data_IF_008959384059
#
_entry.id   IF_008959384059
#
_cell.length_a   1.000
_cell.length_b   1.000
_cell.length_c   1.000
_cell.angle_alpha   90.00
_cell.angle_beta   90.00
_cell.angle_gamma   90.00
#
_symmetry.space_group_name_H-M   'P 1'
#
loop_
_entity.id
_entity.type
_entity.pdbx_description
1 polymer ?
#
# COMPACT_ATOMS: atom_id res chain seq x y z
N UNK A 1 -16.73 -32.67 -20.26
CA UNK A 1 -16.49 -31.10 -20.43
C UNK A 1 -16.45 -30.70 -18.93
N UNK A 2 -16.06 -29.63 -18.53
CA UNK A 2 -16.03 -28.98 -17.17
C UNK A 2 -15.81 -27.24 -17.59
N UNK A 3 -15.85 -26.70 -16.26
CA UNK A 3 -15.26 -25.72 -15.91
C UNK A 3 -14.26 -25.20 -14.90
N UNK A 4 -13.21 -24.89 -15.43
CA UNK A 4 -11.99 -24.91 -14.34
C UNK A 4 -11.75 -23.09 -14.24
N UNK A 5 -11.55 -23.29 -12.81
CA UNK A 5 -11.41 -21.80 -11.40
C UNK A 5 -10.26 -22.35 -11.42
N UNK A 6 -8.66 -20.84 -11.63
CA UNK A 6 -7.65 -20.66 -10.78
C UNK A 6 -7.45 -19.84 -9.73
N UNK A 7 -7.52 -20.16 -8.74
CA UNK A 7 -7.62 -19.04 -7.76
C UNK A 7 -6.08 -18.14 -7.47
N UNK A 8 -5.16 -18.94 -7.70
CA UNK A 8 -3.90 -18.97 -7.83
C UNK A 8 -2.82 -19.58 -8.14
N UNK A 9 -1.67 -19.77 -7.95
CA UNK A 9 -0.75 -20.36 -8.63
C UNK A 9 -0.25 -21.84 -7.84
N UNK A 10 -0.92 -22.17 -6.64
CA UNK A 10 -1.29 -23.15 -5.60
C UNK A 10 -2.35 -24.14 -5.61
N UNK A 11 -3.46 -23.16 -6.07
CA UNK A 11 -4.72 -23.93 -5.99
C UNK A 11 -5.73 -23.85 -7.14
N UNK A 12 -6.02 -24.31 -7.66
CA UNK A 12 -7.13 -24.41 -8.71
C UNK A 12 -8.65 -25.67 -8.30
N UNK A 13 -9.43 -25.43 -8.88
CA UNK A 13 -10.71 -25.81 -8.74
C UNK A 13 -11.09 -26.53 -10.45
N UNK A 14 -11.31 -27.47 -10.26
CA UNK A 14 -12.48 -27.63 -11.60
C UNK A 14 -14.01 -28.72 -11.23
N UNK A 15 -14.90 -28.00 -12.05
CA UNK A 15 -16.23 -28.64 -12.19
C UNK A 15 -16.67 -29.63 -13.51
N UNK A 16 -16.85 -31.16 -13.61
CA UNK A 16 -16.84 -32.12 -14.40
C UNK A 16 -17.65 -32.43 -14.73
N UNK A 17 -18.45 -32.36 -16.08
CA UNK A 17 -19.74 -33.67 -16.38
C UNK A 17 -19.12 -34.19 -17.49
N UNK A 18 -18.87 -35.69 -16.88
CA UNK A 18 -18.60 -36.61 -18.11
C UNK A 18 -19.87 -37.78 -18.71
N UNK A 19 -19.17 -38.77 -19.77
CA UNK A 19 -19.63 -40.16 -19.56
C UNK A 19 -18.76 -40.94 -20.06
N UNK A 20 -18.21 -42.17 -19.24
CA UNK A 20 -18.07 -43.17 -19.01
C UNK A 20 -18.49 -44.25 -19.61
N UNK A 21 -17.92 -45.09 -20.31
CA UNK A 21 -18.68 -46.33 -20.98
C UNK A 21 -17.93 -47.36 -20.07
N UNK A 22 -18.12 -48.06 -19.50
CA UNK A 22 -17.67 -49.41 -18.45
C UNK A 22 -18.07 -50.36 -19.71
N UNK A 23 -17.46 -51.16 -20.47
CA UNK A 23 -17.42 -52.36 -20.95
C UNK A 23 -16.57 -53.66 -20.87
N UNK A 24 -17.31 -54.32 -20.89
CA UNK A 24 -16.85 -55.76 -20.43
C UNK A 24 -16.67 -57.17 -21.29
N UNK A 25 -15.54 -57.52 -21.99
CA UNK A 25 -15.81 -58.27 -23.12
C UNK A 25 -16.75 -59.38 -22.69
N UNK A 26 -17.69 -59.41 -24.32
CA UNK A 26 -19.01 -59.96 -24.06
C UNK A 26 -20.16 -59.50 -23.70
N UNK A 27 -20.25 -58.13 -23.25
CA UNK A 27 -21.21 -57.42 -22.24
C UNK A 27 -21.56 -56.38 -23.06
N UNK A 28 -22.93 -55.76 -22.68
CA UNK A 28 -23.45 -54.10 -22.81
C UNK A 28 -22.55 -53.61 -22.50
N UNK A 29 -22.04 -52.28 -22.57
CA UNK A 29 -21.66 -51.04 -21.79
C UNK A 29 -22.44 -50.44 -20.82
N UNK A 30 -22.73 -50.22 -19.83
CA UNK A 30 -23.05 -49.28 -18.89
C UNK A 30 -22.78 -48.28 -19.16
N UNK A 31 -23.77 -47.08 -19.21
CA UNK A 31 -23.25 -45.60 -19.23
C UNK A 31 -22.93 -45.36 -17.50
N UNK A 32 -22.34 -44.49 -17.60
CA UNK A 32 -21.84 -43.52 -16.06
C UNK A 32 -22.19 -42.29 -16.36
N UNK A 33 -22.53 -41.28 -15.60
CA UNK A 33 -22.40 -39.81 -16.28
C UNK A 33 -22.17 -39.47 -14.89
N UNK A 34 -20.60 -39.06 -14.51
CA UNK A 34 -20.00 -38.28 -13.70
C UNK A 34 -20.40 -36.73 -13.36
N UNK A 35 -20.62 -36.25 -12.20
CA UNK A 35 -20.10 -34.70 -11.93
C UNK A 35 -19.39 -34.71 -10.97
N UNK A 36 -18.28 -34.58 -11.31
CA UNK A 36 -17.35 -34.20 -10.63
C UNK A 36 -16.49 -32.76 -9.81
N UNK A 37 -16.62 -32.50 -8.67
CA UNK A 37 -15.47 -31.25 -8.56
C UNK A 37 -14.39 -31.53 -7.89
N UNK A 38 -13.11 -31.35 -8.43
CA UNK A 38 -11.62 -31.83 -8.23
C UNK A 38 -10.92 -30.70 -7.78
N UNK A 39 -10.66 -30.69 -6.46
CA UNK A 39 -9.43 -29.43 -6.34
C UNK A 39 -8.12 -29.92 -6.37
N UNK A 40 -7.49 -28.70 -7.00
CA UNK A 40 -5.78 -29.37 -7.71
C UNK A 40 -4.85 -28.36 -6.74
N UNK A 41 -3.97 -29.26 -6.22
CA UNK A 41 -2.91 -28.70 -5.31
C UNK A 41 -1.91 -28.60 -5.92
N UNK A 42 -1.01 -27.41 -6.67
CA UNK A 42 0.31 -27.59 -7.50
C UNK A 42 1.42 -27.64 -6.51
N UNK A 43 2.08 -29.23 -6.27
CA UNK A 43 2.87 -29.11 -5.45
C UNK A 43 4.49 -29.03 -6.17
N UNK A 44 4.63 -28.20 -7.59
CA UNK A 44 6.09 -27.69 -8.11
C UNK A 44 5.77 -26.46 -8.40
N UNK A 45 5.31 -25.68 -7.80
CA UNK A 45 5.30 -23.83 -8.09
C UNK A 45 6.45 -23.58 -8.81
N UNK A 46 7.45 -23.50 -8.63
CA UNK A 46 8.32 -22.69 -8.80
C UNK A 46 9.43 -23.71 -10.28
N UNK A 47 8.74 -24.31 -11.11
CA UNK A 47 9.11 -25.03 -12.06
C UNK A 47 9.62 -24.34 -12.99
N UNK A 48 11.64 -24.29 -13.21
CA UNK A 48 11.51 -24.43 -14.67
C UNK A 48 12.07 -24.95 -15.76
N UNK A 49 10.53 -25.60 -15.82
CA UNK A 49 11.00 -26.42 -17.08
C UNK A 49 9.31 -25.89 -18.30
N UNK A 50 10.04 -24.92 -19.20
CA UNK A 50 9.24 -24.48 -20.33
C UNK A 50 7.70 -25.24 -20.55
N UNK A 51 7.78 -26.62 -20.78
CA UNK A 51 6.98 -27.05 -21.19
C UNK A 51 6.18 -27.86 -20.24
N UNK A 52 6.53 -27.83 -18.89
CA UNK A 52 5.36 -28.50 -17.08
C UNK A 52 5.32 -27.23 -16.57
N UNK A 53 4.06 -26.63 -16.58
CA UNK A 53 3.47 -25.37 -15.87
C UNK A 53 3.32 -25.90 -14.66
N UNK A 54 2.89 -27.07 -14.11
CA UNK A 54 1.98 -27.27 -13.24
C UNK A 54 2.17 -28.57 -12.71
N UNK A 55 1.86 -29.21 -11.89
CA UNK A 55 1.95 -30.40 -11.39
C UNK A 55 1.49 -30.43 -10.04
N UNK A 56 -0.29 -31.26 -10.53
CA UNK A 56 -1.16 -30.96 -9.57
C UNK A 56 -1.07 -32.07 -9.01
N UNK A 57 -1.59 -32.38 -7.64
CA UNK A 57 -2.49 -33.10 -6.64
C UNK A 57 -3.67 -32.80 -6.36
N UNK A 58 -4.72 -33.70 -7.26
CA UNK A 58 -6.17 -33.73 -7.29
C UNK A 58 -7.26 -34.44 -6.07
N UNK A 59 -8.11 -33.65 -5.15
CA UNK A 59 -8.93 -34.11 -4.49
C UNK A 59 -10.31 -33.58 -5.27
N UNK A 60 -11.29 -34.43 -5.46
CA UNK A 60 -12.76 -34.75 -5.46
C UNK A 60 -13.31 -35.26 -4.61
N UNK A 61 -14.61 -35.05 -5.03
CA UNK A 61 -15.74 -35.83 -4.92
C UNK A 61 -16.93 -35.82 -5.88
N UNK A 62 -17.94 -36.47 -5.88
CA UNK A 62 -18.84 -36.14 -7.10
C UNK A 62 -19.82 -37.24 -6.70
N UNK A 63 -20.74 -37.14 -7.94
CA UNK A 63 -21.95 -38.23 -7.96
C UNK A 63 -22.15 -38.68 -9.45
N UNK A 64 -22.04 -39.54 -9.35
CA UNK A 64 -22.50 -40.47 -10.65
C UNK A 64 -24.18 -41.18 -11.24
N UNK A 65 -24.26 -40.59 -12.35
CA UNK A 65 -25.89 -41.23 -12.85
C UNK A 65 -25.17 -42.82 -13.27
N UNK A 66 -25.62 -43.87 -12.63
CA UNK A 66 -25.05 -44.99 -13.31
C UNK A 66 -26.55 -45.74 -13.66
N UNK A 67 -26.40 -46.48 -14.59
CA UNK A 67 -27.54 -47.46 -15.08
C UNK A 67 -27.05 -48.79 -14.62
N UNK A 68 -27.85 -49.12 -13.85
CA UNK A 68 -27.67 -50.43 -13.24
C UNK A 68 -28.33 -52.04 -13.81
N UNK A 69 -29.41 -51.26 -14.93
CA UNK A 69 -30.33 -52.27 -15.44
C UNK A 69 -30.59 -51.47 -16.59
N UNK A 70 -31.35 -51.72 -17.64
CA UNK A 70 -31.92 -51.31 -19.16
C UNK A 70 -33.01 -50.46 -18.65
N UNK A 71 -32.63 -48.58 -18.65
CA UNK A 71 -33.96 -47.83 -18.14
C UNK A 71 -33.92 -47.62 -16.39
N UNK A 72 -32.81 -48.59 -15.55
CA UNK A 72 -33.21 -48.03 -14.32
C UNK A 72 -31.76 -47.29 -13.67
N UNK A 73 -32.06 -46.09 -13.16
CA UNK A 73 -30.81 -45.66 -13.13
C UNK A 73 -30.63 -44.88 -11.22
N UNK A 74 -29.39 -45.33 -10.63
CA UNK A 74 -28.78 -44.75 -9.52
C UNK A 74 -28.18 -43.90 -9.62
N UNK A 75 -28.01 -42.80 -8.69
CA UNK A 75 -26.87 -42.53 -8.12
C UNK A 75 -25.79 -43.19 -7.15
N UNK A 76 -24.49 -42.68 -7.60
CA UNK A 76 -23.42 -43.43 -7.33
C UNK A 76 -22.33 -42.59 -6.59
N UNK A 77 -22.55 -42.11 -5.24
CA UNK A 77 -21.22 -40.71 -4.51
C UNK A 77 -20.43 -41.53 -4.80
N UNK A 78 -18.90 -40.32 -5.24
CA UNK A 78 -17.98 -41.16 -5.18
C UNK A 78 -16.57 -39.95 -4.44
N UNK A 79 -15.50 -40.48 -4.01
CA UNK A 79 -14.14 -39.67 -4.08
C UNK A 79 -13.38 -40.18 -5.42
N UNK A 80 -12.93 -38.86 -5.48
CA UNK A 80 -11.58 -38.84 -5.81
C UNK A 80 -10.18 -38.49 -5.49
N UNK A 81 -9.24 -39.14 -6.00
CA UNK A 81 -7.84 -38.76 -5.93
C UNK A 81 -7.16 -39.14 -7.37
N UNK A 82 -5.90 -38.28 -7.48
CA UNK A 82 -5.28 -38.38 -8.54
C UNK A 82 -4.06 -37.44 -8.56
N UNK A 83 -3.93 -37.61 -9.92
CA UNK A 83 -2.27 -36.36 -10.08
C UNK A 83 -2.46 -35.50 -12.02
N UNK A 84 -1.96 -34.64 -11.89
CA UNK A 84 -2.34 -34.09 -13.34
C UNK A 84 -1.11 -33.36 -13.38
N UNK A 85 -0.48 -33.71 -14.47
CA UNK A 85 0.11 -32.42 -15.18
C UNK A 85 -0.23 -31.77 -15.95
N UNK A 86 0.36 -30.40 -16.11
CA UNK A 86 -0.13 -29.13 -16.93
C UNK A 86 0.65 -28.66 -17.88
N UNK A 87 0.38 -28.91 -18.62
CA UNK A 87 1.51 -28.58 -20.03
C UNK A 87 0.93 -27.54 -20.95
N UNK A 88 2.34 -26.75 -19.93
CA UNK A 88 2.00 -25.39 -20.60
C UNK A 88 2.46 -24.96 -21.93
N UNK A 89 2.39 -23.58 -22.54
CA UNK A 89 3.23 -23.48 -23.92
C UNK A 89 3.11 -24.77 -24.94
N UNK A 90 2.78 -25.58 -25.56
CA UNK A 90 2.41 -26.62 -26.25
C UNK A 90 1.45 -26.37 -27.55
N UNK A 91 0.45 -25.83 -27.07
CA UNK A 91 -0.78 -24.98 -27.40
C UNK A 91 -1.02 -23.57 -27.71
N UNK A 92 -1.22 -23.52 -28.87
CA UNK A 92 -1.48 -22.25 -28.92
C UNK A 92 -2.76 -21.41 -28.45
N UNK A 93 -3.68 -22.09 -27.91
CA UNK A 93 -5.15 -21.80 -27.94
C UNK A 93 -5.48 -22.17 -26.21
N UNK A 94 -4.51 -23.07 -25.66
CA UNK A 94 -4.92 -24.05 -24.59
C UNK A 94 -4.06 -23.84 -23.49
N UNK A 95 -4.30 -25.18 -22.16
CA UNK A 95 -3.14 -25.43 -22.03
C UNK A 95 -3.53 -27.25 -21.87
N UNK A 96 -2.66 -28.06 -22.78
CA UNK A 96 -2.64 -29.67 -22.37
C UNK A 96 -2.63 -29.92 -20.99
N UNK A 97 -3.61 -31.39 -20.66
CA UNK A 97 -3.35 -31.46 -19.24
C UNK A 97 -3.27 -33.33 -19.54
N UNK A 98 -2.62 -33.96 -18.75
CA UNK A 98 -2.57 -35.20 -18.96
C UNK A 98 -2.36 -35.75 -17.24
N UNK A 99 -3.13 -37.02 -16.76
CA UNK A 99 -3.26 -37.48 -15.10
C UNK A 99 -3.88 -38.57 -14.96
N UNK A 100 -3.44 -38.97 -13.77
CA UNK A 100 -4.37 -40.21 -13.32
C UNK A 100 -5.30 -39.93 -12.25
N UNK A 101 -6.88 -40.37 -12.43
CA UNK A 101 -7.79 -40.49 -11.34
C UNK A 101 -8.19 -41.51 -10.86
N UNK A 102 -8.30 -42.03 -9.33
CA UNK A 102 -8.49 -43.16 -8.63
C UNK A 102 -10.05 -42.90 -8.01
N UNK A 103 -10.90 -43.11 -8.45
CA UNK A 103 -12.10 -42.54 -8.44
C UNK A 103 -12.76 -44.09 -7.05
N UNK A 104 -13.27 -43.85 -6.03
CA UNK A 104 -13.92 -45.01 -5.06
C UNK A 104 -15.19 -44.50 -4.98
N UNK A 105 -15.77 -45.51 -5.16
CA UNK A 105 -17.38 -44.82 -5.31
C UNK A 105 -17.99 -45.50 -3.90
N UNK A 106 -19.74 -45.43 -3.51
CA UNK A 106 -19.88 -45.65 -2.71
C UNK A 106 -21.07 -46.16 -2.38
N UNK A 107 -22.00 -46.89 -2.12
CA UNK A 107 -22.82 -47.61 -2.72
C UNK A 107 -23.05 -47.61 -3.97
N UNK A 108 -22.85 -48.17 -4.70
CA UNK A 108 -22.80 -48.09 -6.27
C UNK A 108 -23.51 -49.28 -7.23
N UNK A 109 -24.19 -48.63 -8.10
CA UNK A 109 -25.48 -49.52 -8.73
C UNK A 109 -24.02 -49.59 -10.12
N UNK A 110 -22.83 -49.92 -10.34
CA UNK A 110 -22.30 -49.85 -11.10
C UNK A 110 -22.14 -51.18 -11.45
N UNK A 111 -21.77 -52.48 -10.99
CA UNK A 111 -22.33 -53.68 -11.01
C UNK A 111 -23.05 -54.37 -11.30
N UNK A 112 -24.61 -53.33 -11.18
CA UNK A 112 -26.04 -53.98 -11.21
C UNK A 112 -26.30 -54.49 -9.82
N UNK A 113 -25.72 -54.77 -8.69
CA UNK A 113 -25.96 -55.74 -7.64
C UNK A 113 -26.86 -54.99 -6.35
N UNK A 114 -27.46 -54.66 -5.43
CA UNK A 114 -27.19 -53.85 -4.49
C UNK A 114 -27.13 -54.53 -3.14
N UNK A 115 -26.69 -55.68 -3.39
CA UNK A 115 -26.18 -56.82 -2.34
C UNK A 115 -24.58 -56.94 -2.42
N UNK A 116 -24.18 -56.59 -3.11
CA UNK A 116 -22.35 -57.00 -3.48
C UNK A 116 -21.62 -56.15 -1.87
N UNK A 117 -20.88 -56.78 -1.17
CA UNK A 117 -19.97 -57.05 -0.37
C UNK A 117 -18.52 -55.60 -0.03
N UNK A 118 -18.66 -54.87 -1.60
CA UNK A 118 -17.65 -53.91 -1.59
C UNK A 118 -17.61 -53.11 -2.50
N UNK A 119 -17.72 -52.04 -2.55
CA UNK A 119 -17.59 -50.50 -3.36
C UNK A 119 -16.11 -50.68 -4.57
N UNK A 120 -16.88 -50.43 -5.72
CA UNK A 120 -16.55 -50.37 -7.18
C UNK A 120 -15.27 -49.33 -7.03
N UNK A 121 -14.31 -49.28 -7.82
CA UNK A 121 -12.91 -48.28 -7.98
C UNK A 121 -12.87 -48.62 -9.30
N UNK A 122 -12.39 -47.27 -10.03
CA UNK A 122 -11.89 -46.94 -11.19
C UNK A 122 -10.99 -46.21 -11.36
N UNK A 123 -9.66 -46.70 -11.75
CA UNK A 123 -8.63 -46.00 -12.36
C UNK A 123 -8.63 -45.47 -13.53
N UNK A 124 -9.06 -44.34 -13.73
CA UNK A 124 -8.59 -43.12 -15.50
C UNK A 124 -7.34 -42.73 -15.52
N UNK A 125 -6.79 -42.98 -16.64
CA UNK A 125 -5.90 -42.61 -16.97
C UNK A 125 -6.76 -41.88 -18.35
N UNK A 126 -6.26 -39.98 -17.88
CA UNK A 126 -6.76 -38.91 -19.03
C UNK A 126 -5.96 -37.80 -19.66
N UNK A 127 -6.04 -37.63 -20.37
CA UNK A 127 -5.41 -36.26 -21.70
C UNK A 127 -6.77 -35.30 -21.76
N UNK A 128 -6.85 -34.21 -21.72
CA UNK A 128 -7.39 -33.36 -21.63
C UNK A 128 -6.54 -32.21 -22.22
N UNK A 129 -7.24 -30.96 -23.13
CA UNK A 129 -7.22 -29.82 -23.20
C UNK A 129 -8.32 -28.49 -22.55
N UNK A 130 -7.30 -27.95 -21.73
CA UNK A 130 -8.04 -26.73 -21.06
C UNK A 130 -8.13 -25.46 -22.33
N UNK A 131 -9.03 -24.70 -22.88
CA UNK A 131 -9.51 -23.61 -23.36
C UNK A 131 -9.50 -22.46 -22.85
N UNK A 132 -8.76 -21.49 -22.43
CA UNK A 132 -8.98 -20.30 -21.57
C UNK A 132 -9.76 -19.38 -22.25
N UNK A 133 -10.92 -18.99 -22.23
CA UNK A 133 -11.94 -18.29 -22.83
C UNK A 133 -11.55 -17.23 -22.20
N UNK A 134 -10.72 -16.45 -22.42
CA UNK A 134 -9.86 -15.07 -22.21
C UNK A 134 -9.66 -14.20 -20.85
N UNK A 135 -8.51 -13.56 -20.88
CA UNK A 135 -8.31 -12.98 -19.38
C UNK A 135 -9.80 -11.82 -18.87
N UNK A 136 -9.97 -12.33 -18.20
CA UNK A 136 -10.91 -10.77 -17.06
C UNK A 136 -9.69 -9.85 -17.58
N UNK A 137 -10.75 -8.42 -17.72
CA UNK A 137 -9.85 -7.21 -17.98
C UNK A 137 -9.18 -6.45 -17.10
N UNK A 138 -9.38 -7.68 -15.44
CA UNK A 138 -7.85 -7.19 -14.85
C UNK A 138 -6.49 -7.87 -14.60
N UNK A 139 -6.09 -8.57 -16.28
CA UNK A 139 -4.83 -8.83 -16.01
C UNK A 139 -3.93 -7.74 -16.31
N UNK A 140 -4.20 -6.91 -17.02
CA UNK A 140 -3.80 -5.69 -17.26
C UNK A 140 -3.29 -4.82 -16.41
N UNK A 141 -4.27 -4.60 -15.92
CA UNK A 141 -4.51 -3.91 -14.62
C UNK A 141 -3.52 -4.09 -13.17
N UNK A 142 -3.17 -5.90 -13.38
CA UNK A 142 -2.49 -6.76 -12.03
C UNK A 142 -1.43 -6.08 -12.65
N UNK A 143 -0.94 -6.01 -13.75
CA UNK A 143 0.51 -6.17 -14.46
C UNK A 143 0.61 -4.70 -13.94
N UNK A 144 0.00 -3.81 -14.47
CA UNK A 144 0.36 -2.33 -13.95
C UNK A 144 0.58 -1.91 -12.46
N UNK A 145 -0.40 -2.59 -12.19
CA UNK A 145 -0.41 -3.01 -10.46
C UNK A 145 0.96 -3.19 -10.09
N UNK A 146 1.29 -4.44 -10.37
CA UNK A 146 2.59 -4.83 -10.11
C UNK A 146 4.31 -4.18 -10.13
N UNK A 147 3.54 -3.76 -11.51
CA UNK A 147 4.52 -2.30 -11.87
C UNK A 147 5.13 -1.32 -11.08
N UNK A 148 4.15 -0.84 -10.56
CA UNK A 148 3.67 0.25 -9.57
C UNK A 148 4.17 -0.05 -8.19
N UNK A 149 4.09 -1.44 -7.86
CA UNK A 149 4.69 -1.97 -6.64
C UNK A 149 6.12 -1.94 -6.57
N UNK A 150 7.02 -2.49 -7.47
CA UNK A 150 8.35 -2.29 -8.38
C UNK A 150 8.84 -1.30 -8.45
N UNK A 151 8.08 -0.52 -8.69
CA UNK A 151 8.43 1.49 -8.57
C UNK A 151 8.52 2.31 -7.40
N UNK A 152 7.48 1.82 -6.36
CA UNK A 152 6.92 2.58 -5.12
C UNK A 152 8.56 1.60 -4.29
N UNK A 153 8.84 0.35 -4.38
CA UNK A 153 10.17 -0.14 -3.59
C UNK A 153 11.23 -0.11 -3.72
N UNK A 154 11.07 0.04 -5.65
CA UNK A 154 13.10 1.05 -5.61
C UNK A 154 12.79 2.89 -4.89
N UNK A 155 11.58 3.49 -5.54
CA UNK A 155 11.43 4.96 -4.72
C UNK A 155 11.73 4.92 -3.19
N UNK A 156 11.15 3.94 -2.31
CA UNK A 156 11.61 3.60 -1.06
C UNK A 156 12.96 3.52 -0.33
N UNK A 157 13.51 2.35 -1.26
CA UNK A 157 14.85 2.06 -0.73
C UNK A 157 16.00 3.29 -1.05
N UNK A 158 15.49 4.05 -2.36
CA UNK A 158 16.03 5.82 -2.86
C UNK A 158 16.11 6.59 -1.76
N UNK A 159 14.50 6.77 -0.92
CA UNK A 159 14.58 7.50 0.16
C UNK A 159 15.14 7.40 1.19
N UNK A 160 14.98 5.69 1.68
CA UNK A 160 15.49 5.63 2.56
C UNK A 160 17.30 6.16 2.66
N UNK A 161 18.22 5.56 1.37
CA UNK A 161 19.20 5.84 1.57
C UNK A 161 19.64 7.56 1.51
N UNK A 162 18.87 8.24 0.93
CA UNK A 162 18.95 9.40 1.01
C UNK A 162 18.93 10.31 2.51
N UNK A 163 17.74 9.41 3.33
CA UNK A 163 17.44 9.65 4.72
C UNK A 163 18.89 9.76 5.76
N UNK A 164 19.46 8.42 5.52
CA UNK A 164 20.64 8.01 5.91
C UNK A 164 21.22 8.77 5.82
N UNK A 165 22.02 9.35 4.87
CA UNK A 165 23.05 10.12 4.04
C UNK A 165 22.81 12.00 4.88
N UNK A 166 21.40 12.29 4.69
CA UNK A 166 21.03 13.26 5.41
C UNK A 166 21.28 13.38 6.86
N UNK A 167 20.78 12.18 7.38
CA UNK A 167 21.01 12.19 9.33
C UNK A 167 22.70 12.20 9.04
N UNK A 168 23.77 11.41 8.45
CA UNK A 168 24.85 11.74 8.70
C UNK A 168 25.47 12.62 8.44
N UNK A 169 25.20 13.81 7.38
CA UNK A 169 25.26 15.49 7.14
C UNK A 169 24.93 16.22 8.63
N UNK A 170 23.33 15.99 8.75
CA UNK A 170 23.06 16.86 10.09
C UNK A 170 23.86 16.28 11.26
N UNK A 171 24.53 14.89 11.32
CA UNK A 171 25.31 14.79 13.02
C UNK A 171 26.44 15.32 12.88
N UNK A 172 26.89 15.26 11.39
CA UNK A 172 28.66 16.09 10.85
C UNK A 172 28.38 17.52 11.81
N UNK A 173 27.14 18.21 10.91
CA UNK A 173 27.28 19.96 11.04
C UNK A 173 26.92 20.02 12.50
N UNK A 174 26.32 19.40 13.43
CA UNK A 174 26.24 19.65 14.88
C UNK A 174 27.44 19.55 15.56
N UNK A 175 28.08 18.22 15.07
CA UNK A 175 29.61 18.23 15.56
C UNK A 175 30.90 19.73 15.75
N UNK A 176 30.51 19.80 14.31
CA UNK A 176 31.10 20.82 14.01
C UNK A 176 30.98 22.49 14.81
N UNK A 177 29.59 22.75 14.68
CA UNK A 177 28.88 23.67 15.59
C UNK A 177 29.21 23.44 16.74
N UNK A 178 29.29 22.23 17.55
CA UNK A 178 29.22 22.22 19.01
C UNK A 178 31.16 22.27 18.94
N UNK A 179 31.66 21.97 18.32
CA UNK A 179 33.60 22.57 18.58
C UNK A 179 33.56 23.76 18.18
N UNK A 180 32.94 25.03 17.89
CA UNK A 180 32.78 26.12 16.88
C UNK A 180 32.54 26.73 17.90
N UNK A 181 31.28 26.46 18.98
CA UNK A 181 31.14 27.24 20.26
C UNK A 181 31.83 27.08 21.31
N UNK A 182 32.53 25.74 21.24
CA UNK A 182 33.38 25.60 22.51
C UNK A 182 34.54 26.52 22.26
N UNK A 183 34.82 26.36 20.71
CA UNK A 183 36.47 27.55 20.31
C UNK A 183 36.31 28.92 20.93
N UNK A 184 34.82 29.77 20.33
CA UNK A 184 34.43 31.01 20.66
C UNK A 184 34.01 30.78 22.15
N UNK A 185 33.56 30.03 23.24
CA UNK A 185 33.64 30.21 24.55
C UNK A 185 34.98 30.40 25.21
N UNK A 186 35.96 29.32 24.69
CA UNK A 186 36.98 30.03 25.05
C UNK A 186 37.56 31.23 24.61
N UNK A 187 37.59 31.66 23.81
CA UNK A 187 37.97 33.25 22.83
C UNK A 187 36.99 34.00 24.06
N UNK A 188 35.81 34.00 24.63
CA UNK A 188 35.22 35.00 24.94
C UNK A 188 35.72 35.16 26.46
N UNK A 189 36.11 33.46 27.24
CA UNK A 189 36.82 33.66 28.29
C UNK A 189 38.11 34.42 28.54
N UNK A 190 39.07 34.01 27.48
CA UNK A 190 40.14 35.00 27.41
C UNK A 190 39.99 36.35 26.89
N UNK A 191 39.00 36.78 26.07
CA UNK A 191 38.84 38.24 26.21
C UNK A 191 38.16 38.90 27.59
N UNK A 192 37.69 37.95 28.38
CA UNK A 192 36.39 38.60 29.68
C UNK A 192 37.97 38.59 30.73
N UNK A 193 38.77 37.73 30.82
CA UNK A 193 40.35 38.10 31.56
C UNK A 193 40.99 39.29 30.93
N UNK A 194 41.42 39.22 29.92
CA UNK A 194 41.85 40.24 29.31
C UNK A 194 41.17 41.51 29.67
N UNK A 195 40.28 42.08 29.81
CA UNK A 195 39.19 43.02 29.94
C UNK A 195 39.31 43.54 31.08
N UNK A 196 40.09 42.87 32.16
CA UNK A 196 39.82 42.75 33.58
C UNK A 196 40.76 44.40 33.62
N UNK A 197 41.68 45.10 32.68
CA UNK A 197 42.59 46.11 33.08
C UNK A 197 42.22 47.13 32.21
N UNK A 198 41.05 47.24 31.46
CA UNK A 198 40.84 48.67 30.87
C UNK A 198 39.24 48.97 31.37
N UNK A 199 38.67 50.04 32.08
CA UNK A 199 37.47 50.41 32.28
C UNK A 199 37.17 51.38 31.06
N UNK A 200 36.06 51.44 30.55
CA UNK A 200 35.78 52.33 29.41
C UNK A 200 34.09 52.60 30.19
N UNK A 201 34.01 53.61 30.47
CA UNK A 201 32.53 54.15 31.02
C UNK A 201 31.70 53.96 29.83
N UNK A 202 30.60 53.02 29.63
CA UNK A 202 29.69 52.70 28.67
C UNK A 202 28.51 53.75 29.11
N UNK A 203 28.41 55.02 28.25
CA UNK A 203 26.67 55.83 28.45
C UNK A 203 25.84 55.31 28.11
N UNK A 204 25.12 54.90 29.53
CA UNK A 204 23.78 54.25 29.26
C UNK A 204 22.60 55.40 28.52
N UNK A 205 22.23 54.58 27.46
CA UNK A 205 20.97 55.67 26.72
C UNK A 205 19.50 54.70 27.29
N UNK A 206 19.02 55.70 28.53
CA UNK A 206 18.24 55.07 28.64
C UNK A 206 16.64 55.01 27.62
N UNK A 207 16.39 53.91 27.01
CA UNK A 207 15.05 54.09 26.59
C UNK A 207 14.01 54.02 27.77
N UNK A 208 13.62 54.87 28.06
CA UNK A 208 12.08 55.08 28.80
C UNK A 208 11.62 54.22 28.22
N UNK A 209 10.84 53.14 29.16
CA UNK A 209 9.88 52.26 28.21
C UNK A 209 8.24 52.92 29.10
N UNK A 210 8.04 53.29 28.06
CA UNK A 210 6.52 54.41 27.38
C UNK A 210 5.54 53.24 27.54
N UNK A 211 5.42 52.08 26.88
CA UNK A 211 4.55 50.74 26.63
C UNK A 211 4.74 50.11 25.61
N UNK A 212 3.76 49.00 24.70
CA UNK A 212 3.48 47.77 23.82
C UNK A 212 2.83 49.19 22.81
N UNK A 213 3.30 48.82 21.47
CA UNK A 213 2.33 49.34 20.02
C UNK A 213 1.80 48.13 19.48
N UNK A 214 0.77 47.35 19.47
CA UNK A 214 0.59 46.30 18.51
C UNK A 214 0.21 46.96 17.05
N UNK A 215 1.59 46.63 16.14
CA UNK A 215 1.83 46.43 14.71
C UNK A 215 1.35 45.73 13.39
N UNK A 216 0.68 46.12 12.97
CA UNK A 216 0.22 45.23 11.68
C UNK A 216 0.58 45.31 10.49
N UNK A 217 1.76 46.54 10.40
CA UNK A 217 2.57 46.68 9.16
C UNK A 217 3.79 47.74 9.56
N UNK A 218 4.25 47.42 8.60
CA UNK A 218 5.67 48.35 8.28
C UNK A 218 6.12 48.71 7.10
N UNK A 219 6.11 49.69 6.97
CA UNK A 219 6.77 50.21 5.06
C UNK A 219 7.61 51.24 5.72
N UNK A 220 8.84 51.41 4.21
CA UNK A 220 9.68 52.30 4.17
C UNK A 220 9.28 53.52 4.22
N UNK A 221 7.90 53.97 3.03
CA UNK A 221 7.31 55.67 2.92
C UNK A 221 6.14 55.32 3.48
N UNK A 222 5.78 56.88 3.97
CA UNK A 222 4.73 56.72 4.91
C UNK A 222 3.16 56.82 3.62
N UNK A 223 3.68 57.38 2.48
CA UNK A 223 2.26 56.82 1.61
C UNK A 223 2.02 55.50 1.48
N UNK A 224 2.88 54.84 1.62
CA UNK A 224 2.35 52.78 1.64
C UNK A 224 1.94 53.21 2.65
N UNK A 225 1.87 53.32 4.17
CA UNK A 225 1.48 52.92 5.58
C UNK A 225 0.05 53.75 4.99
N UNK A 226 -0.22 54.92 4.63
CA UNK A 226 -1.09 55.74 4.52
C UNK A 226 -2.34 54.56 3.66
N UNK A 227 -1.87 54.25 2.64
CA UNK A 227 -2.72 53.39 1.99
C UNK A 227 -2.80 52.10 2.12
N UNK A 228 -2.10 51.64 3.26
CA UNK A 228 -2.37 50.07 3.54
C UNK A 228 -3.72 50.70 4.89
N UNK A 229 -3.49 51.47 5.36
CA UNK A 229 -4.46 52.30 6.68
C UNK A 229 -5.37 51.94 5.72
N UNK A 230 -5.62 52.73 4.74
CA UNK A 230 -6.88 53.31 3.96
C UNK A 230 -7.44 51.86 3.80
N UNK A 231 -6.75 51.48 3.02
CA UNK A 231 -7.43 49.64 2.61
C UNK A 231 -8.21 49.28 3.59
N UNK A 232 -7.56 48.84 4.63
CA UNK A 232 -8.11 48.15 5.63
C UNK A 232 -9.50 48.64 6.17
N UNK A 233 -9.71 49.96 6.14
CA UNK A 233 -11.02 50.60 6.51
C UNK A 233 -11.35 50.64 7.80
N UNK A 234 -10.52 50.70 8.91
CA UNK A 234 -10.68 50.53 10.47
C UNK A 234 -10.22 51.57 10.85
N UNK A 235 -11.60 52.34 12.06
CA UNK A 235 -11.38 53.04 12.58
C UNK A 235 -10.31 53.23 13.76
N UNK A 236 -9.25 54.38 13.88
CA UNK A 236 -8.56 54.28 14.87
C UNK A 236 -6.70 53.80 14.57
N UNK A 237 -6.52 53.48 13.74
CA UNK A 237 -5.34 53.42 13.10
C UNK A 237 -4.37 54.59 13.00
N UNK A 238 -3.09 54.29 13.67
CA UNK A 238 -2.04 55.65 13.71
C UNK A 238 -0.79 55.23 13.09
N UNK A 239 0.07 55.97 11.73
CA UNK A 239 0.86 55.76 12.05
C UNK A 239 2.03 56.23 12.11
N UNK A 240 3.06 55.78 12.92
CA UNK A 240 4.25 56.27 13.50
C UNK A 240 5.15 56.10 12.98
N UNK A 241 6.38 56.84 12.71
CA UNK A 241 7.71 56.83 11.99
C UNK A 241 8.88 56.40 13.80
N UNK A 242 9.37 55.49 13.06
CA UNK A 242 10.40 55.55 13.84
C UNK A 242 12.00 55.30 13.65
N UNK A 243 12.47 56.01 14.29
CA UNK A 243 13.93 56.86 14.02
C UNK A 243 15.37 55.30 13.71
N UNK A 244 15.33 54.83 15.10
CA UNK A 244 15.79 53.64 14.83
C UNK A 244 15.68 52.50 13.72
N UNK A 245 14.75 52.12 13.18
CA UNK A 245 14.72 51.68 12.00
C UNK A 245 13.96 52.44 10.77
N UNK A 246 14.20 53.26 9.71
CA UNK A 246 13.77 54.53 9.24
C UNK A 246 12.64 53.90 8.82
N UNK A 247 11.75 53.45 9.40
CA UNK A 247 9.92 53.05 9.17
C UNK A 247 8.82 53.29 9.25
N UNK A 248 7.61 53.51 8.60
CA UNK A 248 6.59 54.25 9.43
C UNK A 248 5.82 52.77 9.87
N UNK A 249 5.37 52.68 10.72
CA UNK A 249 4.46 51.38 11.63
C UNK A 249 2.92 52.02 11.65
N UNK A 250 2.38 51.19 11.19
CA UNK A 250 0.74 50.98 11.38
C UNK A 250 0.22 50.19 12.53
N UNK A 251 0.31 51.27 13.75
CA UNK A 251 -0.23 50.38 14.93
C UNK A 251 -1.78 50.41 15.06
N UNK A 252 -2.43 49.15 15.67
CA UNK A 252 -3.96 49.44 16.01
C UNK A 252 -4.57 49.78 16.96
N UNK A 253 -3.30 49.37 18.42
CA UNK A 253 -3.57 49.84 19.84
C UNK A 253 -2.40 50.10 20.20
N UNK A 254 -2.40 50.95 21.29
CA UNK A 254 -1.16 51.07 22.10
C UNK A 254 -1.69 50.72 23.79
N UNK A 255 -1.10 49.78 24.74
CA UNK A 255 -1.33 49.17 25.62
C UNK A 255 0.18 49.44 26.86
N UNK A 256 -0.25 50.03 27.98
CA UNK A 256 0.82 49.95 29.03
C UNK A 256 1.33 48.44 29.21
N UNK A 257 0.58 47.32 29.68
CA UNK A 257 1.13 46.73 29.86
C UNK A 257 0.91 44.98 29.31
N UNK A 258 2.19 44.44 29.22
CA UNK A 258 2.13 43.65 27.69
C UNK A 258 1.07 42.46 27.69
N UNK A 259 0.41 41.94 28.93
CA UNK A 259 -0.70 41.46 28.56
C UNK A 259 -1.82 41.85 27.77
N UNK A 260 -2.31 43.19 28.07
CA UNK A 260 -3.20 43.89 27.26
C UNK A 260 -2.46 43.62 25.97
N UNK A 261 -1.58 43.93 25.70
CA UNK A 261 -1.10 43.95 24.26
C UNK A 261 -0.75 42.66 23.54
N UNK A 262 -0.72 41.49 24.21
CA UNK A 262 -1.01 39.94 23.89
C UNK A 262 -2.43 39.40 23.89
N UNK A 263 -3.01 40.28 24.50
CA UNK A 263 -5.12 39.96 24.09
C UNK A 263 -5.20 40.64 22.81
N UNK A 264 -4.63 41.74 22.26
CA UNK A 264 -5.11 42.89 21.09
C UNK A 264 -4.38 42.04 20.50
N UNK A 265 -3.07 41.44 20.72
CA UNK A 265 -2.41 40.84 19.28
C UNK A 265 -3.14 39.81 18.34
N UNK A 266 -3.68 39.06 19.20
CA UNK A 266 -4.55 37.51 19.01
C UNK A 266 -5.51 38.48 17.69
N UNK A 267 -6.29 39.37 18.34
CA UNK A 267 -7.27 40.19 17.48
C UNK A 267 -6.40 40.73 16.05
N UNK A 268 -5.36 41.50 16.59
CA UNK A 268 -4.79 41.88 15.56
C UNK A 268 -4.41 40.92 14.23
N UNK A 269 -3.92 39.89 14.46
CA UNK A 269 -3.11 38.76 13.73
C UNK A 269 -4.78 37.98 12.87
N UNK A 270 -6.03 38.34 13.28
CA UNK A 270 -7.29 38.21 12.54
C UNK A 270 -7.57 38.92 11.29
N UNK A 271 -7.01 40.22 11.96
CA UNK A 271 -6.79 41.04 10.84
C UNK A 271 -6.03 41.03 9.28
N UNK A 272 -4.10 40.85 10.19
CA UNK A 272 -3.17 40.58 9.27
C UNK A 272 -1.94 39.61 10.32
N UNK A 273 -2.58 38.59 9.87
CA UNK A 273 -1.51 37.06 10.20
C UNK A 273 -0.08 37.75 11.00
N UNK A 274 0.46 38.39 10.13
CA UNK A 274 1.96 38.79 10.88
C UNK A 274 2.04 39.96 11.73
N UNK A 275 0.95 40.35 12.40
CA UNK A 275 1.27 41.39 13.79
C UNK A 275 2.14 41.00 14.24
N UNK A 276 2.40 41.99 14.86
CA UNK A 276 3.80 42.05 16.20
C UNK A 276 3.40 42.54 17.18
N UNK A 277 4.28 42.90 18.35
CA UNK A 277 3.78 44.01 19.18
C UNK A 277 5.62 44.39 19.57
N UNK A 278 5.51 45.95 19.16
CA UNK A 278 6.39 46.76 19.63
C UNK A 278 6.71 47.76 20.84
N UNK A 279 7.45 47.66 21.40
CA UNK A 279 8.28 48.41 22.63
C UNK A 279 8.56 50.17 22.13
N UNK A 280 7.84 51.21 22.32
CA UNK A 280 7.91 52.28 22.47
C UNK A 280 8.23 53.50 24.11
#
# INVERSE_FOLDING_TARGET
MGAFYTHDDKISAEATLGVIGISTPNRFSSGLIPIEVIGHYNVLPDLSIDWLSKFNLDLGIGTGLAESSPGNYGFAEHMVVGATAELGNLLPFGTLMMGTRYTMFIDDYIDGYVNGSGNDKILRFFTGVRIDLGKSNNADELLAAKNKIDKLSGDLTAAVLAFDDLSAQKEGEKSRLEAENAKLKEQLQSTENGNSSTSIEATEIINEFNGYHVVIGSFPEKSLADDYSATLNIDGLEVKYVESIPTYRVVLSEHKELRAALEALENARGITPNAWIAVY
#
